data_IF_311096414569
#
_entry.id   IF_311096414569
#
_cell.length_a   1.000
_cell.length_b   1.000
_cell.length_c   1.000
_cell.angle_alpha   90.00
_cell.angle_beta   90.00
_cell.angle_gamma   90.00
#
_symmetry.space_group_name_H-M   'P 1'
#
loop_
_entity.id
_entity.type
_entity.pdbx_description
1 polymer ?
#
# COMPACT_ATOMS: atom_id res chain seq x y z
N UNK A 1 -6.09 1.44 -9.07
CA UNK A 1 -6.81 2.33 -10.63
C UNK A 1 -6.03 2.98 -11.19
N UNK A 2 -5.19 4.02 -10.50
CA UNK A 2 -4.21 5.19 -10.69
C UNK A 2 -3.51 4.86 -11.74
N UNK A 3 -2.38 4.23 -11.12
CA UNK A 3 -1.63 3.61 -11.97
C UNK A 3 -2.11 2.57 -13.33
N UNK A 4 -2.86 2.21 -13.56
CA UNK A 4 -3.29 0.98 -14.88
C UNK A 4 -3.93 2.42 -16.10
N UNK A 5 -4.52 3.68 -15.31
CA UNK A 5 -5.29 4.59 -15.97
C UNK A 5 -3.70 5.38 -16.91
N UNK A 6 -3.07 5.53 -15.68
CA UNK A 6 -1.48 6.24 -15.83
C UNK A 6 -0.69 5.44 -17.39
N UNK A 7 -0.31 4.60 -17.13
CA UNK A 7 0.48 3.87 -17.73
C UNK A 7 -0.22 3.11 -18.89
N UNK A 8 -1.71 2.95 -18.99
CA UNK A 8 -2.38 2.99 -20.00
C UNK A 8 -2.31 3.96 -21.04
N UNK A 9 -2.57 5.03 -20.47
CA UNK A 9 -2.00 6.25 -21.28
C UNK A 9 -1.33 6.20 -21.72
N UNK A 10 -0.29 6.22 -21.24
CA UNK A 10 1.21 6.10 -21.72
C UNK A 10 1.60 5.44 -22.85
N UNK A 11 0.96 3.91 -22.66
CA UNK A 11 1.25 2.84 -23.67
C UNK A 11 0.33 2.44 -24.69
N UNK A 12 -0.96 3.50 -24.64
CA UNK A 12 -1.86 3.52 -25.70
C UNK A 12 -2.63 2.51 -25.89
N UNK A 13 -2.82 2.19 -24.78
CA UNK A 13 -3.94 1.32 -24.41
C UNK A 13 -5.41 1.90 -24.02
N UNK A 14 -6.52 1.58 -24.79
CA UNK A 14 -7.96 1.62 -24.70
C UNK A 14 -8.46 0.81 -23.30
N UNK A 15 -9.19 1.75 -22.17
CA UNK A 15 -10.01 1.16 -21.50
C UNK A 15 -11.58 1.13 -21.46
N UNK A 16 -12.29 0.66 -21.70
CA UNK A 16 -13.48 0.40 -21.83
C UNK A 16 -14.27 0.31 -20.30
N UNK A 17 -13.89 -0.29 -19.54
CA UNK A 17 -14.05 -0.59 -18.15
C UNK A 17 -13.27 -1.69 -17.24
N UNK A 18 -13.02 -1.04 -15.77
CA UNK A 18 -12.21 -1.28 -14.79
C UNK A 18 -13.08 -1.77 -13.54
N UNK A 19 -12.69 -2.90 -12.97
CA UNK A 19 -13.04 -2.62 -11.54
C UNK A 19 -12.24 -3.50 -11.11
N UNK A 20 -11.61 -2.92 -9.52
CA UNK A 20 -10.68 -3.80 -8.76
C UNK A 20 -11.39 -4.27 -7.69
N UNK A 21 -11.38 -5.31 -7.17
CA UNK A 21 -11.60 -5.80 -5.66
C UNK A 21 -10.17 -6.18 -4.78
N UNK A 22 -10.08 -5.48 -3.77
CA UNK A 22 -9.26 -5.98 -3.05
C UNK A 22 -9.65 -6.35 -1.71
N UNK A 23 -9.16 -7.38 -1.31
CA UNK A 23 -9.53 -8.20 0.15
C UNK A 23 -7.99 -8.07 0.73
N UNK A 24 -7.94 -7.04 2.25
CA UNK A 24 -7.18 -7.52 3.19
C UNK A 24 -7.75 -8.06 4.32
N UNK A 25 -6.12 -8.45 4.81
CA UNK A 25 -6.41 -9.50 6.21
C UNK A 25 -5.85 -8.64 7.37
N UNK A 26 -6.27 -7.91 8.41
CA UNK A 26 -5.19 -7.69 9.51
C UNK A 26 -5.86 -8.28 10.86
N UNK A 27 -4.69 -7.88 12.14
CA UNK A 27 -4.73 -8.76 12.87
C UNK A 27 -4.78 -7.62 13.80
N UNK A 28 -5.05 -7.65 15.65
CA UNK A 28 -4.90 -6.94 16.34
C UNK A 28 -4.41 -7.12 17.18
N UNK A 29 -3.72 -7.59 18.48
CA UNK A 29 -3.09 -8.68 19.17
C UNK A 29 -3.05 -7.49 20.76
N UNK A 30 -3.03 -7.67 21.45
CA UNK A 30 -2.92 -6.67 23.13
C UNK A 30 -3.55 -5.71 23.42
N UNK A 31 -3.44 -4.72 24.52
CA UNK A 31 -4.82 -4.40 25.09
C UNK A 31 -3.95 -2.96 24.91
N UNK A 32 -5.18 -1.95 24.54
CA UNK A 32 -5.08 -0.63 24.26
C UNK A 32 -5.23 -0.25 26.01
N UNK A 33 -5.55 -0.29 26.79
CA UNK A 33 -5.61 -0.25 28.49
C UNK A 33 -4.09 -0.09 28.89
N UNK A 34 -3.41 -1.60 28.48
CA UNK A 34 -2.31 -1.99 28.87
C UNK A 34 -1.28 -1.34 28.01
N UNK A 35 -0.91 -0.87 27.10
CA UNK A 35 0.29 0.11 26.33
C UNK A 35 0.98 -1.07 25.51
N UNK A 36 -0.01 -2.08 25.14
CA UNK A 36 0.70 -3.35 24.10
C UNK A 36 0.13 -3.63 22.95
N UNK A 37 -0.69 -2.64 22.67
CA UNK A 37 -1.72 -2.95 21.33
C UNK A 37 -0.84 -2.71 19.91
N UNK A 38 -0.72 -4.07 19.30
CA UNK A 38 0.02 -3.64 18.24
C UNK A 38 -1.03 -4.63 17.16
N UNK A 39 -1.08 -3.19 15.95
CA UNK A 39 -1.47 -3.47 14.86
C UNK A 39 -0.89 -4.27 13.65
N UNK A 40 -1.23 -5.45 12.66
CA UNK A 40 -0.23 -5.88 11.63
C UNK A 40 -1.29 -6.35 10.37
N UNK A 41 -0.98 -5.76 8.91
CA UNK A 41 -1.45 -6.58 8.07
C UNK A 41 -0.92 -8.19 7.88
N UNK A 42 -2.03 -9.03 7.32
CA UNK A 42 -1.44 -10.19 7.25
C UNK A 42 -1.28 -10.67 5.79
N UNK A 43 -2.38 -9.79 5.08
CA UNK A 43 -1.87 -9.86 3.44
C UNK A 43 -3.16 -9.18 3.06
N UNK A 44 -3.08 -9.00 1.54
CA UNK A 44 -3.72 -8.10 0.56
C UNK A 44 -3.69 -9.58 -0.52
N UNK A 45 -4.98 -9.68 -1.00
CA UNK A 45 -5.56 -10.03 -2.18
C UNK A 45 -6.18 -9.18 -3.26
N UNK A 46 -5.91 -9.30 -4.23
CA UNK A 46 -6.35 -8.33 -5.68
C UNK A 46 -7.06 -8.26 -6.53
N UNK A 47 -8.00 -9.02 -7.31
CA UNK A 47 -8.67 -8.92 -8.45
C UNK A 47 -8.78 -8.11 -9.03
N UNK A 48 -8.18 -7.51 -10.44
CA UNK A 48 -8.58 -6.53 -11.32
C UNK A 48 -9.06 -7.29 -12.77
N UNK A 49 -10.62 -6.46 -13.00
CA UNK A 49 -10.72 -7.17 -14.04
C UNK A 49 -11.22 -5.51 -15.18
N UNK A 50 -10.61 -5.77 -16.45
CA UNK A 50 -10.28 -5.07 -17.35
C UNK A 50 -10.83 -5.09 -18.29
N UNK A 51 -12.29 -4.56 -18.90
CA UNK A 51 -12.58 -4.26 -20.57
C UNK A 51 -11.88 -3.56 -21.49
N UNK A 52 -11.29 -4.26 -22.43
CA UNK A 52 -10.51 -3.09 -23.18
C UNK A 52 -10.21 -4.02 -24.50
N UNK A 53 -10.64 -3.42 -26.00
CA UNK A 53 -10.38 -3.65 -27.21
C UNK A 53 -9.08 -4.22 -27.97
N UNK A 54 -7.76 -3.88 -26.51
CA UNK A 54 -6.71 -4.16 -27.34
C UNK A 54 -6.28 -5.57 -26.86
N UNK A 55 -4.88 -5.82 -27.69
CA UNK A 55 -3.91 -6.92 -27.84
C UNK A 55 -3.77 -7.59 -26.26
N UNK A 56 -4.26 -8.70 -26.03
CA UNK A 56 -3.70 -9.10 -24.07
C UNK A 56 -2.92 -8.74 -23.86
N UNK A 57 -1.43 -8.88 -24.48
CA UNK A 57 -0.05 -8.72 -24.27
C UNK A 57 -0.03 -7.06 -24.23
N UNK A 58 -0.14 -6.30 -24.75
CA UNK A 58 -0.49 -4.72 -24.52
C UNK A 58 -0.89 -4.67 -23.00
N UNK A 59 -2.16 -5.49 -22.54
CA UNK A 59 -2.66 -5.59 -21.49
C UNK A 59 -1.98 -5.29 -20.07
N UNK A 60 -1.48 -6.80 -20.36
CA UNK A 60 -0.91 -7.44 -19.50
C UNK A 60 0.71 -6.49 -19.00
N UNK A 61 1.14 -5.62 -20.68
CA UNK A 61 2.66 -4.82 -20.03
C UNK A 61 1.92 -3.87 -19.26
N UNK A 62 0.68 -3.04 -19.17
CA UNK A 62 0.17 -2.16 -18.62
C UNK A 62 0.56 -2.68 -17.46
N UNK A 63 -0.82 -3.72 -17.10
CA UNK A 63 -0.85 -4.17 -15.79
C UNK A 63 0.60 -4.52 -14.93
N UNK A 64 1.28 -5.09 -15.74
CA UNK A 64 2.56 -5.14 -15.05
C UNK A 64 3.49 -4.11 -14.64
N UNK A 65 3.38 -3.21 -15.68
CA UNK A 65 3.85 -1.54 -15.26
C UNK A 65 2.99 -0.83 -14.14
N UNK A 66 2.25 -1.42 -14.16
CA UNK A 66 0.89 -0.12 -13.08
C UNK A 66 1.12 -0.95 -11.34
N UNK A 67 1.64 -2.58 -11.65
CA UNK A 67 2.11 -3.26 -10.10
C UNK A 67 2.94 -2.54 -9.58
N UNK A 68 4.11 -2.64 -10.25
CA UNK A 68 5.42 -2.08 -10.15
C UNK A 68 5.75 -1.04 -9.82
N UNK A 69 4.40 0.15 -9.90
CA UNK A 69 4.27 1.57 -10.36
C UNK A 69 3.70 1.70 -9.02
N UNK A 70 3.08 1.35 -8.21
CA UNK A 70 2.29 1.49 -6.87
C UNK A 70 2.74 1.19 -5.56
N UNK A 71 2.72 2.45 -5.43
CA UNK A 71 3.69 3.31 -4.22
C UNK A 71 3.26 2.03 -3.17
N UNK A 72 1.82 1.72 -3.15
CA UNK A 72 1.18 0.97 -1.60
C UNK A 72 1.79 -0.59 -1.93
N UNK A 73 1.75 -1.36 -3.06
CA UNK A 73 1.99 -2.32 -2.90
C UNK A 73 3.95 -2.84 -3.10
N UNK A 74 4.57 -1.56 -3.77
CA UNK A 74 6.01 -1.47 -3.08
C UNK A 74 6.17 -1.47 -2.15
N UNK A 75 5.71 -0.79 -1.27
CA UNK A 75 5.82 -0.31 0.48
C UNK A 75 5.51 -1.42 1.17
N UNK A 76 4.43 -2.45 0.43
CA UNK A 76 3.89 -4.04 1.57
C UNK A 76 5.08 -4.62 0.96
N UNK A 77 5.16 -4.82 -0.22
CA UNK A 77 6.22 -6.26 -0.89
C UNK A 77 7.63 -5.45 -0.12
N UNK A 78 8.38 -4.33 -0.20
CA UNK A 78 9.75 -3.83 0.08
C UNK A 78 9.60 -2.75 1.30
N UNK A 79 9.05 -3.43 2.51
CA UNK A 79 8.75 -2.27 3.85
C UNK A 79 10.56 -0.88 4.05
N UNK A 80 9.57 0.02 3.42
CA UNK A 80 10.75 1.17 3.90
C UNK A 80 10.57 1.72 5.56
N UNK A 81 11.58 2.23 6.43
CA UNK A 81 11.43 2.90 7.57
C UNK A 81 10.77 3.80 7.18
N UNK A 82 9.53 4.17 8.72
CA UNK A 82 8.22 5.02 8.78
C UNK A 82 8.75 5.73 9.70
N UNK A 83 9.25 7.43 9.62
CA UNK A 83 9.51 7.87 10.94
C UNK A 83 7.65 9.15 10.84
N UNK A 84 8.36 8.86 12.03
CA UNK A 84 6.98 10.14 12.85
C UNK A 84 7.54 10.65 13.79
N UNK A 85 6.99 12.37 14.09
CA UNK A 85 7.00 12.94 14.91
C UNK A 85 5.14 13.50 15.07
N UNK A 86 5.66 13.46 17.01
CA UNK A 86 4.72 13.86 17.59
C UNK A 86 4.80 15.27 17.99
N UNK A 87 4.27 16.20 18.44
CA UNK A 87 3.90 17.77 18.74
C UNK A 87 2.41 17.45 20.11
N UNK A 88 2.46 17.93 20.86
CA UNK A 88 1.48 17.74 22.08
C UNK A 88 1.73 19.34 22.42
N UNK A 89 0.71 20.16 21.73
CA UNK A 89 0.27 21.75 22.01
C UNK A 89 1.51 22.22 21.29
N UNK A 90 2.07 22.04 20.01
CA UNK A 90 3.17 22.73 19.80
C UNK A 90 4.34 22.46 20.19
N UNK A 91 4.42 21.30 21.15
CA UNK A 91 6.13 20.98 21.87
C UNK A 91 6.24 19.79 20.89
N UNK A 92 7.20 19.52 21.01
CA UNK A 92 7.71 17.67 20.53
C UNK A 92 6.91 17.27 21.77
N UNK A 93 6.19 16.11 21.73
CA UNK A 93 5.94 14.58 22.69
C UNK A 93 7.10 14.18 22.61
N UNK A 94 7.77 14.32 23.90
CA UNK A 94 9.02 13.24 24.99
C UNK A 94 7.86 12.09 25.11
N UNK A 95 8.32 11.01 24.26
CA UNK A 95 8.09 9.46 24.70
C UNK A 95 8.73 9.40 26.38
N UNK A 96 8.07 9.27 27.45
CA UNK A 96 8.39 8.59 28.93
C UNK A 96 8.59 7.86 28.97
N UNK A 97 9.59 6.87 27.50
CA UNK A 97 10.29 5.46 27.75
C UNK A 97 11.33 5.70 26.98
N UNK A 98 12.67 5.59 28.25
CA UNK A 98 13.91 5.80 27.76
C UNK A 98 14.69 5.11 26.42
N UNK A 99 16.25 5.47 26.32
CA UNK A 99 16.47 4.76 25.10
C UNK A 99 16.78 3.44 25.81
N UNK A 100 16.92 2.30 24.91
CA UNK A 100 17.61 0.77 25.00
C UNK A 100 17.96 1.07 23.96
N UNK A 101 19.27 1.66 23.91
CA UNK A 101 20.64 0.65 22.78
C UNK A 101 20.78 -0.87 22.82
N UNK A 102 20.76 -0.96 21.75
CA UNK A 102 20.68 -2.50 21.92
C UNK A 102 22.58 -2.60 21.14
N UNK A 103 23.33 -3.12 22.17
CA UNK A 103 24.26 -3.33 21.82
C UNK A 103 24.15 -5.12 21.31
#
# INVERSE_FOLDING_TARGET
MTQVSRYGHMLKMTVNGMRMRVTARYRVDGSVLNDTIQGRMLGAETTLEIDSPDPPDLVARVVRNAERGCFVMQALQNPVPVSGRTLLNGAPLSDGGGSASRD
#
